data_IF_867055603391
#
_entry.id   IF_867055603391
#
_cell.length_a   1.000
_cell.length_b   1.000
_cell.length_c   1.000
_cell.angle_alpha   90.00
_cell.angle_beta   90.00
_cell.angle_gamma   90.00
#
_symmetry.space_group_name_H-M   'P 1'
#
loop_
_entity.id
_entity.type
_entity.pdbx_description
1 polymer ?
#
# COMPACT_ATOMS: atom_id res chain seq x y z
N UNK A 1 -20.90 -33.60 13.04
CA UNK A 1 -21.20 -32.65 14.67
C UNK A 1 -19.72 -31.50 14.93
N UNK A 2 -18.39 -32.15 14.49
CA UNK A 2 -17.38 -31.30 14.86
C UNK A 2 -16.92 -30.28 14.09
N UNK A 3 -17.35 -29.90 12.74
CA UNK A 3 -17.33 -28.79 12.11
C UNK A 3 -18.27 -27.54 12.36
N UNK A 4 -19.69 -28.26 12.91
CA UNK A 4 -20.55 -27.16 13.39
C UNK A 4 -19.84 -26.24 14.67
N UNK A 5 -19.58 -27.33 15.65
CA UNK A 5 -19.06 -26.62 17.08
C UNK A 5 -17.56 -25.83 16.70
N UNK A 6 -16.49 -26.45 15.75
CA UNK A 6 -15.18 -25.36 15.16
C UNK A 6 -15.68 -24.16 14.80
N UNK A 7 -16.78 -24.38 13.95
CA UNK A 7 -17.08 -22.85 13.35
C UNK A 7 -18.17 -22.07 14.30
N UNK A 8 -18.47 -22.36 15.04
CA UNK A 8 -19.20 -22.18 16.33
C UNK A 8 -18.42 -21.08 17.14
N UNK A 9 -17.32 -21.85 17.65
CA UNK A 9 -16.53 -21.58 18.33
C UNK A 9 -15.26 -20.33 17.63
N UNK A 10 -15.43 -20.22 16.19
CA UNK A 10 -14.53 -18.96 15.29
C UNK A 10 -15.56 -17.95 15.54
N UNK A 11 -16.50 -18.04 15.36
CA UNK A 11 -17.85 -16.69 14.98
C UNK A 11 -17.86 -16.64 16.47
N UNK A 12 -17.94 -16.99 18.03
CA UNK A 12 -17.91 -16.07 19.20
C UNK A 12 -16.60 -15.75 19.44
N UNK A 13 -15.33 -16.29 18.63
CA UNK A 13 -14.15 -15.41 19.13
C UNK A 13 -13.97 -14.22 18.63
N UNK A 14 -14.85 -14.17 16.42
CA UNK A 14 -14.60 -12.78 15.89
C UNK A 14 -15.68 -11.70 16.80
N UNK A 15 -16.83 -12.59 17.04
CA UNK A 15 -17.60 -11.46 17.94
C UNK A 15 -16.78 -10.71 19.29
N UNK A 16 -15.94 -11.71 19.87
CA UNK A 16 -15.78 -11.22 21.32
C UNK A 16 -14.32 -10.03 21.04
N UNK A 17 -13.65 -10.45 20.00
CA UNK A 17 -12.43 -9.15 19.13
C UNK A 17 -13.35 -8.03 18.43
N UNK A 18 -14.09 -8.32 17.88
CA UNK A 18 -14.97 -7.28 17.45
C UNK A 18 -15.59 -5.81 18.43
N UNK A 19 -15.96 -6.76 19.43
CA UNK A 19 -16.30 -5.80 20.32
C UNK A 19 -14.98 -4.69 21.19
N UNK A 20 -14.24 -5.01 21.00
CA UNK A 20 -12.43 -4.82 21.89
C UNK A 20 -12.48 -3.76 20.53
N UNK A 21 -13.04 -3.16 19.46
CA UNK A 21 -12.49 -2.41 18.17
C UNK A 21 -14.19 -1.46 18.40
N UNK A 22 -13.50 -0.04 18.99
CA UNK A 22 -14.39 1.04 18.41
C UNK A 22 -13.64 1.62 17.26
N UNK A 23 -14.04 3.10 16.88
CA UNK A 23 -13.45 3.93 15.92
C UNK A 23 -12.17 4.42 15.88
N UNK A 24 -12.53 4.93 17.56
CA UNK A 24 -11.37 5.77 17.76
C UNK A 24 -10.38 4.69 18.04
N UNK A 25 -10.12 3.69 18.29
CA UNK A 25 -9.41 2.63 18.21
C UNK A 25 -8.03 2.56 17.98
N UNK A 26 -7.09 3.17 18.80
CA UNK A 26 -5.32 3.43 17.74
C UNK A 26 -4.64 2.43 17.35
N UNK A 27 -3.72 2.74 15.84
CA UNK A 27 -3.34 1.64 15.25
C UNK A 27 -2.38 0.97 16.76
N UNK A 28 -1.71 1.42 17.44
CA UNK A 28 -0.75 0.82 18.39
C UNK A 28 -1.69 -0.18 19.29
N UNK A 29 -2.87 0.06 19.62
CA UNK A 29 -3.54 -0.92 20.30
C UNK A 29 -4.18 -2.30 19.23
N UNK A 30 -4.91 -2.07 18.09
CA UNK A 30 -4.90 -3.02 17.04
C UNK A 30 -3.66 -4.06 16.68
N UNK A 31 -2.81 -3.27 16.83
CA UNK A 31 -1.35 -4.09 16.78
C UNK A 31 -1.21 -5.05 17.90
N UNK A 32 -1.32 -4.65 19.37
CA UNK A 32 -1.27 -5.50 20.26
C UNK A 32 -2.12 -6.42 20.56
N UNK A 33 -3.68 -6.11 20.15
CA UNK A 33 -4.63 -7.30 19.56
C UNK A 33 -3.96 -8.49 18.81
N UNK A 34 -3.77 -8.11 17.59
CA UNK A 34 -2.92 -8.54 16.52
C UNK A 34 -2.17 -9.40 16.88
N UNK A 35 -0.96 -9.22 17.92
CA UNK A 35 -0.16 -9.89 18.72
C UNK A 35 -0.22 -10.81 19.30
N UNK A 36 -1.25 -10.65 20.47
CA UNK A 36 -2.12 -12.00 21.16
C UNK A 36 -2.48 -12.33 20.37
N UNK A 37 -3.63 -12.21 19.31
CA UNK A 37 -3.85 -13.39 18.82
C UNK A 37 -3.05 -14.13 17.56
N UNK A 38 -1.54 -13.40 17.17
CA UNK A 38 -0.99 -14.47 16.06
C UNK A 38 -1.37 -14.14 14.96
N UNK A 39 -0.89 -15.56 14.12
CA UNK A 39 -1.55 -16.20 12.98
C UNK A 39 -2.89 -16.74 12.66
N UNK A 40 -3.85 -15.89 12.39
CA UNK A 40 -4.98 -16.95 12.02
C UNK A 40 -5.97 -16.46 11.32
N UNK A 41 -5.62 -17.06 10.00
CA UNK A 41 -6.14 -17.04 8.90
C UNK A 41 -7.71 -17.02 8.66
N UNK A 42 -8.51 -18.00 9.16
CA UNK A 42 -10.02 -18.34 9.43
C UNK A 42 -10.52 -17.18 9.94
N UNK A 43 -9.99 -16.62 11.23
CA UNK A 43 -10.39 -15.74 12.04
C UNK A 43 -10.09 -14.35 11.32
N UNK A 44 -9.06 -13.95 10.18
CA UNK A 44 -8.80 -13.04 9.69
C UNK A 44 -9.81 -12.66 8.99
N UNK A 45 -10.52 -13.84 7.76
CA UNK A 45 -11.70 -13.60 6.66
C UNK A 45 -13.07 -13.58 7.85
N UNK A 46 -13.03 -14.25 8.79
CA UNK A 46 -14.41 -13.66 10.05
C UNK A 46 -14.52 -12.20 9.94
N UNK A 47 -13.11 -11.81 10.39
CA UNK A 47 -13.09 -10.13 10.80
C UNK A 47 -13.41 -9.63 9.81
N UNK A 48 -12.33 -9.60 8.57
CA UNK A 48 -12.43 -9.21 7.20
C UNK A 48 -14.21 -9.09 6.76
N UNK A 49 -14.79 -9.87 6.70
CA UNK A 49 -16.34 -10.16 6.81
C UNK A 49 -17.30 -8.78 7.27
N UNK A 50 -16.81 -8.24 8.44
CA UNK A 50 -17.52 -7.21 9.31
C UNK A 50 -17.96 -6.31 8.42
N UNK A 51 -17.10 -5.75 7.63
CA UNK A 51 -17.12 -4.73 6.77
C UNK A 51 -16.41 -3.58 7.46
N UNK A 52 -15.94 -3.43 8.32
CA UNK A 52 -15.85 -2.55 9.03
C UNK A 52 -14.13 -2.52 9.00
N UNK A 53 -13.62 -0.86 8.51
CA UNK A 53 -12.49 -0.25 8.48
C UNK A 53 -10.78 -1.24 9.20
N UNK A 54 -11.54 -0.65 10.68
CA UNK A 54 -10.23 -1.25 11.63
C UNK A 54 -10.30 -2.89 11.69
N UNK A 55 -11.44 -3.67 12.03
CA UNK A 55 -11.45 -4.59 11.60
C UNK A 55 -10.63 -5.47 10.23
N UNK A 56 -10.95 -5.26 9.37
CA UNK A 56 -10.32 -5.25 7.64
C UNK A 56 -8.82 -4.90 8.19
N UNK A 57 -8.16 -4.01 8.43
CA UNK A 57 -6.83 -3.70 9.19
C UNK A 57 -6.01 -4.82 10.21
N UNK A 58 -6.77 -4.82 11.01
CA UNK A 58 -6.71 -6.20 12.05
C UNK A 58 -6.86 -7.69 11.11
N UNK A 59 -7.54 -7.84 10.25
CA UNK A 59 -7.45 -9.29 9.56
C UNK A 59 -6.45 -9.17 9.00
N UNK A 60 -5.98 -7.97 8.08
CA UNK A 60 -4.35 -8.08 7.17
C UNK A 60 -3.48 -8.91 8.30
N UNK A 61 -3.15 -7.84 9.33
CA UNK A 61 -2.37 -8.38 10.43
C UNK A 61 -2.15 -9.65 10.63
N UNK A 62 -3.39 -10.44 10.94
CA UNK A 62 -3.21 -12.09 11.48
C UNK A 62 -3.37 -12.64 10.28
N UNK A 63 -3.93 -12.57 9.13
CA UNK A 63 -4.05 -13.35 7.68
C UNK A 63 -2.51 -14.08 7.65
N UNK A 64 -2.84 -15.31 6.89
CA UNK A 64 -1.47 -16.08 6.85
C UNK A 64 -1.05 -15.86 5.32
N UNK A 65 -0.12 -15.66 4.92
CA UNK A 65 0.37 -14.71 3.72
C UNK A 65 0.62 -15.99 2.34
N UNK A 66 1.14 -17.35 3.19
CA UNK A 66 1.22 -18.11 2.60
C UNK A 66 -0.48 -18.85 1.64
N UNK A 67 -1.26 -18.16 1.92
CA UNK A 67 -2.89 -18.59 1.79
C UNK A 67 -3.15 -17.15 0.88
N UNK A 68 -2.53 -16.53 0.66
CA UNK A 68 -2.70 -15.04 -0.49
C UNK A 68 -2.74 -15.71 -1.63
N UNK A 69 -3.58 -15.43 -2.76
CA UNK A 69 -3.39 -15.83 -3.93
C UNK A 69 -4.05 -14.49 -4.52
N UNK A 70 -3.82 -14.44 -6.50
CA UNK A 70 -4.38 -13.51 -7.00
C UNK A 70 -6.20 -13.45 -6.83
N UNK A 71 -6.54 -14.41 -6.28
CA UNK A 71 -7.94 -14.98 -6.56
C UNK A 71 -8.54 -14.03 -4.58
N UNK A 72 -7.82 -14.24 -3.97
CA UNK A 72 -8.38 -13.90 -2.85
C UNK A 72 -7.94 -12.20 -2.79
N UNK A 73 -6.73 -11.68 -3.16
CA UNK A 73 -6.67 -10.50 -3.57
C UNK A 73 -8.04 -9.22 -4.59
N UNK A 74 -8.25 -10.28 -5.27
CA UNK A 74 -9.19 -10.03 -5.79
C UNK A 74 -11.02 -9.61 -5.23
N UNK A 75 -10.74 -10.65 -4.33
CA UNK A 75 -11.87 -10.71 -3.40
C UNK A 75 -11.77 -9.64 -2.07
N UNK A 76 -10.69 -9.56 -1.83
CA UNK A 76 -10.38 -8.58 -1.07
C UNK A 76 -10.70 -6.71 -1.68
N UNK A 77 -10.05 -6.95 -2.41
CA UNK A 77 -10.05 -5.93 -3.05
C UNK A 77 -11.57 -5.03 -3.80
N UNK A 78 -11.98 -6.27 -4.03
CA UNK A 78 -13.69 -6.21 -4.70
C UNK A 78 -14.45 -5.26 -3.05
N UNK A 79 -14.23 -5.67 -2.15
CA UNK A 79 -15.03 -5.54 -0.68
C UNK A 79 -14.14 -4.19 -0.24
N UNK A 80 -12.74 -3.49 -0.41
CA UNK A 80 -12.23 -2.57 -0.05
C UNK A 80 -13.39 -1.41 -1.31
N UNK A 81 -13.22 -1.48 -2.60
CA UNK A 81 -14.50 -0.74 -2.80
C UNK A 81 -15.64 -0.40 -1.92
N UNK A 82 -15.67 -0.74 -0.97
CA UNK A 82 -16.89 -0.95 -0.23
C UNK A 82 -16.47 0.55 0.99
N UNK A 83 -15.37 1.05 0.91
CA UNK A 83 -14.83 2.11 1.69
C UNK A 83 -14.76 3.35 0.94
N UNK A 84 -14.58 4.15 1.61
CA UNK A 84 -14.13 5.68 1.60
C UNK A 84 -12.54 5.51 0.04
N UNK A 85 -12.31 6.18 -0.53
CA UNK A 85 -11.06 6.43 -0.93
C UNK A 85 -9.63 6.01 -0.06
N UNK A 86 -9.91 6.79 1.14
CA UNK A 86 -8.45 7.13 1.82
C UNK A 86 -8.10 5.92 2.29
N UNK A 87 -9.12 5.40 2.91
CA UNK A 87 -9.49 3.72 3.17
C UNK A 87 -9.21 2.41 2.61
N UNK A 88 -9.62 2.81 1.54
CA UNK A 88 -9.27 1.66 0.86
C UNK A 88 -8.16 1.87 -0.01
N UNK A 89 -7.25 3.26 0.07
CA UNK A 89 -5.83 3.39 -0.19
C UNK A 89 -5.20 2.41 0.91
N UNK A 90 -5.61 2.97 1.78
CA UNK A 90 -4.63 2.62 3.23
C UNK A 90 -4.82 1.04 3.80
N UNK A 91 -5.80 0.26 3.19
CA UNK A 91 -6.03 -1.43 3.17
C UNK A 91 -5.19 -1.61 2.50
N UNK A 92 -5.20 -1.78 1.02
CA UNK A 92 -4.37 -2.20 0.15
C UNK A 92 -2.59 -2.10 0.27
N UNK A 93 -2.17 -0.54 0.86
CA UNK A 93 -0.96 -0.62 1.49
C UNK A 93 -0.29 -1.09 2.13
N UNK A 94 -1.77 -1.33 3.41
CA UNK A 94 -1.06 -2.23 4.27
C UNK A 94 -1.02 -3.69 3.74
N UNK A 95 -2.24 -4.18 3.22
CA UNK A 95 -2.01 -5.67 2.59
C UNK A 95 -0.58 -5.77 1.95
N UNK A 96 -0.69 -4.74 1.10
CA UNK A 96 0.82 -5.02 0.24
C UNK A 96 2.34 -5.77 1.61
N UNK A 97 1.84 -3.92 2.55
CA UNK A 97 3.38 -4.04 3.90
C UNK A 97 3.34 -5.14 4.56
N UNK A 98 1.88 -6.10 4.94
CA UNK A 98 2.28 -7.15 5.94
C UNK A 98 1.91 -8.25 4.94
N UNK A 99 1.72 -8.16 3.90
CA UNK A 99 1.13 -9.45 3.58
C UNK A 99 1.76 -9.83 2.49
N UNK A 100 1.76 -9.25 1.20
CA UNK A 100 2.66 -9.42 -0.43
C UNK A 100 3.61 -9.22 0.07
N UNK A 101 4.74 -8.51 0.58
CA UNK A 101 5.94 -8.23 0.47
C UNK A 101 6.46 -9.45 1.29
N UNK A 102 6.07 -10.37 1.82
CA UNK A 102 6.19 -11.30 3.01
C UNK A 102 7.39 -12.32 1.94
N UNK A 103 6.68 -13.12 0.84
CA UNK A 103 7.04 -14.32 0.26
C UNK A 103 7.39 -13.78 -1.19
N UNK A 104 8.64 -15.16 -2.03
CA UNK A 104 8.77 -14.38 -3.12
C UNK A 104 7.59 -14.77 -4.41
N UNK A 105 6.64 -15.47 -3.98
CA UNK A 105 5.62 -15.84 -5.04
C UNK A 105 4.30 -14.12 -5.18
N UNK A 106 4.08 -13.58 -4.20
CA UNK A 106 3.09 -12.70 -3.57
C UNK A 106 4.14 -11.85 -4.26
N UNK A 107 5.40 -11.24 -4.15
CA UNK A 107 6.05 -10.31 -4.68
C UNK A 107 5.89 -10.27 -6.12
N UNK A 108 6.02 -11.64 -7.01
CA UNK A 108 6.01 -12.03 -8.24
C UNK A 108 4.74 -11.38 -8.58
N UNK A 109 3.71 -11.59 -7.70
CA UNK A 109 2.31 -11.15 -8.37
C UNK A 109 2.22 -9.55 -7.91
N UNK A 110 2.74 -8.90 -7.21
CA UNK A 110 2.47 -7.46 -7.57
C UNK A 110 3.62 -6.82 -8.52
N UNK A 111 4.61 -7.60 -8.97
CA UNK A 111 5.41 -7.21 -9.73
C UNK A 111 4.31 -7.51 -11.35
N UNK A 112 3.39 -8.05 -11.49
CA UNK A 112 3.00 -8.37 -12.69
C UNK A 112 1.73 -7.38 -12.71
N UNK A 113 1.11 -6.75 -11.70
CA UNK A 113 0.08 -5.94 -11.70
C UNK A 113 0.41 -3.99 -12.53
N UNK A 114 1.91 -3.76 -13.08
CA UNK A 114 1.68 -2.57 -13.71
C UNK A 114 0.51 -2.26 -14.56
N UNK A 115 0.32 -3.36 -15.56
CA UNK A 115 -0.86 -3.25 -16.22
C UNK A 115 -2.24 -3.48 -16.25
N UNK A 116 -1.80 -3.78 -14.40
CA UNK A 116 -3.76 -4.87 -14.05
C UNK A 116 -4.63 -3.57 -14.36
N UNK A 117 -6.13 -4.57 -14.08
CA UNK A 117 -7.24 -3.94 -14.87
C UNK A 117 -7.62 -3.36 -13.48
N UNK A 118 -7.81 -3.40 -12.44
CA UNK A 118 -7.38 -2.83 -10.95
C UNK A 118 -6.57 -1.82 -11.07
N UNK A 119 -7.45 -0.77 -10.18
CA UNK A 119 -6.53 1.01 -10.04
C UNK A 119 -5.56 0.53 -8.39
N UNK A 120 -6.04 -0.54 -7.82
CA UNK A 120 -5.54 -0.58 -6.73
C UNK A 120 -4.34 -1.40 -7.04
N UNK A 121 -4.41 -2.62 -7.62
CA UNK A 121 -2.93 -3.35 -7.96
C UNK A 121 -2.20 -2.57 -8.58
N UNK A 122 -2.77 -1.81 -10.29
CA UNK A 122 -1.68 -0.98 -10.05
C UNK A 122 -0.94 0.39 -9.18
N UNK A 123 -1.62 0.79 -8.40
CA UNK A 123 -1.05 1.38 -7.37
C UNK A 123 0.14 0.51 -6.54
N UNK A 124 -0.34 -0.48 -6.32
CA UNK A 124 0.71 -1.18 -5.42
C UNK A 124 1.83 -1.79 -6.21
N UNK A 125 1.76 -1.60 -7.18
CA UNK A 125 3.02 -1.85 -8.11
C UNK A 125 3.83 -0.87 -8.00
N UNK A 126 3.26 0.30 -8.21
CA UNK A 126 3.99 2.00 -8.34
C UNK A 126 4.30 1.82 -6.83
N UNK A 127 3.73 1.83 -6.14
CA UNK A 127 3.91 2.14 -4.32
C UNK A 127 5.28 1.30 -4.40
N UNK A 128 5.50 -0.35 -4.58
CA UNK A 128 6.17 -0.99 -4.58
C UNK A 128 7.56 -0.27 -5.45
N UNK A 129 7.90 -0.02 -6.20
CA UNK A 129 9.03 0.22 -6.67
C UNK A 129 9.58 1.56 -6.64
N UNK A 130 8.84 3.00 -5.70
CA UNK A 130 9.10 3.99 -4.81
C UNK A 130 9.51 3.02 -3.43
N UNK A 131 9.15 2.71 -2.97
CA UNK A 131 9.74 1.88 -1.84
C UNK A 131 10.62 1.05 -1.17
N UNK A 132 10.77 0.46 -2.54
CA UNK A 132 12.10 -0.27 -3.03
C UNK A 132 13.74 0.39 -2.97
N UNK A 133 13.48 2.19 -3.54
CA UNK A 133 14.23 2.56 -3.53
C UNK A 133 14.38 3.44 -2.23
N UNK A 134 12.74 3.99 -1.47
CA UNK A 134 13.10 4.73 -0.12
C UNK A 134 13.40 3.50 0.70
N UNK A 135 13.47 2.18 0.75
CA UNK A 135 14.10 1.60 1.85
C UNK A 135 15.60 1.28 1.76
N UNK A 136 16.32 1.88 0.49
CA UNK A 136 17.65 1.65 0.04
C UNK A 136 17.96 0.18 -1.01
N UNK A 137 16.98 -0.46 -1.26
CA UNK A 137 16.94 -1.32 -2.00
C UNK A 137 16.85 -1.47 -3.33
N UNK A 138 17.68 -0.03 -4.14
CA UNK A 138 17.49 -0.03 -5.41
C UNK A 138 18.32 -0.99 -6.75
N UNK A 139 16.77 -0.84 -7.25
CA UNK A 139 16.62 -2.34 -8.43
C UNK A 139 18.04 -1.61 -9.44
N UNK A 140 18.85 -2.76 -10.17
CA UNK A 140 19.48 -2.03 -11.06
C UNK A 140 18.99 -1.66 -12.42
N UNK A 141 18.64 -0.44 -13.16
CA UNK A 141 18.51 -0.58 -14.45
C UNK A 141 17.22 -0.48 -14.66
N UNK A 142 16.24 -0.68 -13.86
CA UNK A 142 14.71 -0.02 -14.12
C UNK A 142 13.99 1.84 -14.54
N UNK A 143 14.94 2.32 -13.66
CA UNK A 143 14.32 3.45 -13.25
C UNK A 143 14.08 4.27 -15.00
N UNK A 144 14.88 4.39 -15.64
CA UNK A 144 14.71 4.61 -17.23
C UNK A 144 13.65 4.19 -17.69
N UNK A 145 13.28 3.28 -17.78
CA UNK A 145 11.63 2.29 -18.54
C UNK A 145 10.54 3.08 -17.76
N UNK A 146 10.85 3.13 -15.97
CA UNK A 146 9.29 3.27 -15.61
C UNK A 146 9.46 4.84 -15.28
N UNK A 147 10.65 5.99 -15.47
CA UNK A 147 9.71 6.87 -15.66
C UNK A 147 9.55 7.45 -17.43
N UNK A 148 9.78 6.81 -18.14
CA UNK A 148 9.04 6.83 -19.21
C UNK A 148 7.74 6.39 -19.31
N UNK A 149 7.26 5.72 -19.10
CA UNK A 149 5.63 5.15 -18.77
C UNK A 149 4.95 6.29 -17.86
N UNK A 150 5.59 6.18 -16.81
CA UNK A 150 5.70 7.51 -16.21
C UNK A 150 5.16 8.99 -16.86
N UNK A 151 6.34 9.33 -17.79
CA UNK A 151 5.63 10.07 -18.97
C UNK A 151 4.57 10.11 -19.52
N UNK A 152 4.38 8.96 -20.06
CA UNK A 152 3.48 8.88 -21.05
C UNK A 152 1.94 8.82 -20.31
N UNK A 153 1.78 7.98 -19.51
CA UNK A 153 0.48 7.75 -18.32
C UNK A 153 -0.17 8.59 -17.30
N UNK A 154 1.01 9.14 -16.58
CA UNK A 154 0.83 9.77 -14.91
C UNK A 154 -0.54 10.51 -14.94
N UNK A 155 -1.00 11.49 -16.06
CA UNK A 155 -1.93 12.80 -15.89
C UNK A 155 -3.04 11.85 -16.49
N UNK A 156 -3.41 11.02 -16.64
CA UNK A 156 -4.29 10.10 -17.41
C UNK A 156 -5.19 9.09 -16.37
N UNK A 157 -3.90 8.85 -15.52
CA UNK A 157 -4.15 7.37 -14.37
C UNK A 157 -5.09 8.17 -13.34
N UNK A 158 -5.61 7.18 -12.86
CA UNK A 158 -7.11 7.24 -11.68
C UNK A 158 -5.79 7.66 -10.66
N UNK A 159 -6.19 9.17 -9.60
CA UNK A 159 -5.80 9.06 -8.71
C UNK A 159 -4.89 8.38 -7.65
N UNK A 160 -5.53 7.73 -7.27
CA UNK A 160 -4.66 6.61 -6.03
C UNK A 160 -3.50 6.27 -7.39
N UNK A 161 -3.39 5.52 -8.27
CA UNK A 161 -2.30 5.33 -9.20
C UNK A 161 -0.98 6.49 -9.59
N UNK A 162 -1.95 7.46 -10.11
CA UNK A 162 -0.97 9.09 -9.96
C UNK A 162 -0.17 8.88 -8.97
N UNK A 163 -0.55 9.21 -7.60
CA UNK A 163 0.07 9.24 -6.66
C UNK A 163 1.33 8.95 -6.18
N UNK A 164 0.78 6.80 -6.88
CA UNK A 164 2.02 5.92 -6.67
C UNK A 164 3.13 6.43 -7.47
N UNK A 165 2.74 6.40 -8.80
CA UNK A 165 3.79 7.30 -9.86
C UNK A 165 4.67 8.02 -9.76
N UNK A 166 3.97 8.85 -9.21
CA UNK A 166 4.35 10.56 -8.48
C UNK A 166 5.59 10.13 -7.66
N UNK A 167 5.22 8.92 -6.36
CA UNK A 167 5.86 9.21 -5.47
C UNK A 167 7.00 8.33 -5.92
N UNK A 168 7.07 7.43 -7.27
CA UNK A 168 7.89 6.78 -8.16
C UNK A 168 9.13 7.40 -8.34
N UNK A 169 8.63 8.49 -8.85
CA UNK A 169 8.91 9.28 -9.68
C UNK A 169 9.80 10.26 -8.61
N UNK A 170 9.60 10.39 -7.51
CA UNK A 170 10.59 11.21 -6.19
C UNK A 170 11.55 10.63 -5.96
N UNK A 171 11.05 9.25 -5.46
CA UNK A 171 12.22 8.07 -5.22
C UNK A 171 13.47 7.95 -6.03
N UNK A 172 12.89 8.11 -7.38
CA UNK A 172 14.10 7.90 -8.64
C UNK A 172 14.90 8.87 -8.63
N UNK A 173 14.27 10.13 -8.69
CA UNK A 173 15.10 11.68 -8.54
C UNK A 173 15.93 11.30 -7.15
N UNK A 174 15.53 10.85 -5.94
CA UNK A 174 16.42 11.11 -4.96
C UNK A 174 17.79 10.33 -4.98
N UNK A 175 17.52 9.06 -5.02
CA UNK A 175 18.87 8.24 -4.65
C UNK A 175 19.32 7.81 -6.44
N UNK A 176 18.69 7.95 -7.61
CA UNK A 176 19.38 7.82 -8.54
C UNK A 176 19.49 8.92 -9.92
N UNK A 177 20.81 9.80 -9.19
CA UNK A 177 21.15 11.18 -9.52
C UNK A 177 21.06 11.44 -10.82
N UNK A 178 21.65 10.20 -11.46
CA UNK A 178 21.15 10.42 -13.27
C UNK A 178 20.12 10.83 -14.09
N UNK A 179 19.16 10.56 -12.96
CA UNK A 179 17.19 10.68 -13.44
C UNK A 179 16.71 11.70 -12.64
N UNK A 180 17.31 12.64 -11.72
CA UNK A 180 17.26 13.25 -11.13
C UNK A 180 16.45 14.73 -11.69
N UNK A 181 16.97 15.35 -12.84
CA UNK A 181 16.44 16.59 -13.62
C UNK A 181 15.73 16.38 -14.41
N UNK A 182 15.34 14.99 -14.50
CA UNK A 182 14.11 14.14 -15.57
C UNK A 182 12.92 13.82 -14.48
N UNK A 183 12.77 13.41 -13.29
CA UNK A 183 12.19 13.56 -12.28
C UNK A 183 11.42 15.30 -12.10
N UNK A 184 12.24 16.07 -11.56
CA UNK A 184 12.14 17.37 -11.62
C UNK A 184 11.71 18.29 -12.96
N UNK A 185 11.81 17.75 -13.59
CA UNK A 185 11.28 18.34 -15.50
C UNK A 185 9.66 17.85 -15.46
N UNK A 186 9.05 16.18 -15.11
CA UNK A 186 7.92 15.77 -15.32
C UNK A 186 7.52 16.66 -14.23
N UNK A 187 7.77 16.49 -12.86
CA UNK A 187 7.15 17.62 -12.13
C UNK A 187 6.80 18.76 -12.51
N UNK A 188 7.50 20.13 -13.10
CA UNK A 188 7.45 20.77 -13.65
C UNK A 188 6.56 20.75 -15.04
N UNK A 189 6.72 19.69 -15.48
CA UNK A 189 6.03 19.84 -16.52
C UNK A 189 4.37 19.49 -16.41
N UNK A 190 4.05 18.54 -15.09
CA UNK A 190 2.36 17.86 -14.96
C UNK A 190 1.94 18.83 -14.09
N UNK A 191 2.91 19.88 -13.13
CA UNK A 191 1.84 20.42 -11.99
C UNK A 191 1.41 19.42 -11.17
N UNK A 192 1.59 18.40 -11.07
CA UNK A 192 1.12 17.81 -10.21
C UNK A 192 0.88 17.79 -8.74
N UNK A 193 0.70 18.27 -7.91
CA UNK A 193 0.41 17.98 -6.27
C UNK A 193 1.30 19.69 -6.03
N UNK A 194 1.33 20.73 -7.52
CA UNK A 194 2.19 21.93 -6.82
C UNK A 194 0.90 23.12 -5.60
N UNK A 195 1.29 23.17 -4.49
CA UNK A 195 0.70 23.86 -3.73
C UNK A 195 -0.39 23.57 -2.83
N UNK A 196 -0.27 22.12 -2.86
CA UNK A 196 -1.13 21.02 -1.67
C UNK A 196 -0.67 21.48 -0.39
N UNK A 197 -1.65 21.69 0.51
CA UNK A 197 -1.08 22.29 2.11
C UNK A 197 -0.93 20.71 2.91
N UNK A 198 0.46 20.82 3.37
CA UNK A 198 0.41 19.71 3.92
C UNK A 198 1.08 19.91 5.35
N UNK A 199 0.61 19.22 6.42
CA UNK A 199 0.79 19.46 7.48
C UNK A 199 2.17 19.74 8.13
N UNK A 200 2.60 20.37 9.42
CA UNK A 200 3.79 20.65 9.62
C UNK A 200 4.74 19.60 9.88
N UNK A 201 5.96 19.60 9.02
CA UNK A 201 7.08 18.14 8.75
C UNK A 201 6.82 17.28 8.23
N UNK A 202 5.59 17.53 7.21
CA UNK A 202 5.26 16.66 6.02
C UNK A 202 6.00 17.24 5.20
N UNK A 203 6.80 16.19 3.91
CA UNK A 203 6.84 16.58 2.29
C UNK A 203 5.85 17.35 1.57
N UNK A 204 5.76 17.85 0.98
CA UNK A 204 4.75 18.14 -0.19
C UNK A 204 5.34 16.80 -1.59
N UNK A 205 4.40 16.83 -2.09
CA UNK A 205 4.10 15.73 -3.25
C UNK A 205 4.62 15.95 -4.57
N UNK A 206 4.70 17.52 -4.82
CA UNK A 206 4.98 18.13 -5.95
C UNK A 206 6.86 17.97 -5.73
N UNK A 207 7.12 17.02 -6.96
CA UNK A 207 8.85 16.39 -7.32
C UNK A 207 9.66 17.40 -6.99
N UNK A 208 9.25 18.58 -7.77
CA UNK A 208 10.83 19.48 -7.28
C UNK A 208 11.55 19.99 -5.90
N UNK A 209 9.66 20.16 -4.84
CA UNK A 209 10.44 20.19 -3.74
C UNK A 209 10.29 19.14 -3.25
N UNK A 210 9.30 17.70 -3.61
CA UNK A 210 10.01 16.51 -2.73
C UNK A 210 11.46 16.35 -2.81
N UNK A 211 11.66 16.27 -3.83
CA UNK A 211 13.06 15.77 -4.18
C UNK A 211 14.22 16.75 -3.89
N UNK A 212 14.07 18.03 -3.76
CA UNK A 212 14.78 18.56 -3.10
C UNK A 212 15.15 18.92 -1.40
N UNK A 213 13.93 18.17 -0.87
CA UNK A 213 13.45 18.33 0.61
C UNK A 213 14.08 16.80 0.91
N UNK A 214 13.90 16.03 0.44
CA UNK A 214 14.55 14.66 0.81
C UNK A 214 16.08 14.50 0.32
N UNK A 215 16.26 14.77 -0.68
CA UNK A 215 17.24 14.84 -0.49
C UNK A 215 18.36 15.20 0.74
N UNK A 216 18.05 16.27 0.78
CA UNK A 216 18.19 17.20 2.14
C UNK A 216 18.35 16.30 2.91
N UNK A 217 17.29 15.69 3.43
CA UNK A 217 16.69 14.73 5.06
C UNK A 217 17.63 13.74 4.99
N UNK A 218 17.96 12.78 3.26
CA UNK A 218 19.07 11.57 3.12
C UNK A 218 20.29 11.76 3.27
N UNK A 219 20.92 13.39 3.55
CA UNK A 219 22.23 13.96 2.80
C UNK A 219 22.51 13.37 1.71
N UNK A 220 21.61 13.50 0.31
CA UNK A 220 22.26 12.89 -0.85
C UNK A 220 21.79 14.09 -1.67
N UNK A 221 22.42 15.25 -1.15
CA UNK A 221 22.76 16.38 -2.24
C UNK A 221 23.64 16.22 -3.30
#
# INVERSE_FOLDING_TARGET
MSNLNSKMGQTLKAEGILNQIHPDTKLGDLRKIAKDIGKDHELAMELWSSGNFLPRQLAILIMDSKRVSQSLVDELEKDMQTHPIDERNQLIDWLMANQLMKDKKTIALVESWENAASALQRRVFWYHQGRLRWMGKIPLDNAGELLTKIEAGIVNEKPEVQWAMNFTAGWIGIYEKQHRDRCIALGEKTGLYKGDKVSKGCTPDYLPEFIAIESRKQNMG
#
